data_IF_184446426877
#
_entry.id   IF_184446426877
#
_cell.length_a   1.000
_cell.length_b   1.000
_cell.length_c   1.000
_cell.angle_alpha   90.00
_cell.angle_beta   90.00
_cell.angle_gamma   90.00
#
_symmetry.space_group_name_H-M   'P 1'
#
loop_
_entity.id
_entity.type
_entity.pdbx_description
1 polymer ?
#
# COMPACT_ATOMS: atom_id res chain seq x y z
N UNK A 1 19.97 -10.24 30.92
CA UNK A 1 20.35 -9.02 29.99
C UNK A 1 19.22 -7.88 30.38
N UNK A 2 19.05 -7.07 30.90
CA UNK A 2 18.14 -6.06 30.53
C UNK A 2 18.70 -5.10 30.03
N UNK A 3 17.96 -5.00 28.60
CA UNK A 3 17.85 -4.50 27.09
C UNK A 3 17.88 -3.09 27.43
N UNK A 4 18.69 -1.95 26.67
CA UNK A 4 18.41 -0.70 27.25
C UNK A 4 17.72 -0.02 26.08
N UNK A 5 16.57 0.68 26.53
CA UNK A 5 15.74 1.26 25.45
C UNK A 5 16.61 3.04 25.39
N UNK A 6 17.13 3.02 23.87
CA UNK A 6 17.61 4.30 23.38
C UNK A 6 16.44 4.99 22.03
N UNK A 7 15.65 5.54 23.23
CA UNK A 7 14.02 6.67 21.80
C UNK A 7 15.01 7.72 20.98
N UNK A 8 16.23 8.26 21.61
CA UNK A 8 16.70 9.30 20.76
C UNK A 8 17.22 9.26 19.56
N UNK A 9 17.25 8.27 19.01
CA UNK A 9 17.57 7.78 17.43
C UNK A 9 16.22 8.20 16.46
N UNK A 10 15.01 7.88 17.37
CA UNK A 10 13.69 8.11 16.66
C UNK A 10 13.51 9.60 16.27
N UNK A 11 13.87 10.41 17.07
CA UNK A 11 13.68 12.15 17.38
C UNK A 11 14.64 12.84 16.30
N UNK A 12 15.95 11.94 16.18
CA UNK A 12 16.96 12.50 15.05
C UNK A 12 16.52 13.24 14.15
N UNK A 13 16.26 14.41 13.85
CA UNK A 13 15.81 15.35 12.79
C UNK A 13 16.90 16.29 12.21
N UNK A 14 17.01 16.33 10.97
CA UNK A 14 17.93 17.08 10.42
C UNK A 14 17.31 18.30 10.64
N UNK A 15 18.69 18.95 11.09
CA UNK A 15 18.60 20.85 11.02
C UNK A 15 18.31 21.06 9.79
N UNK A 16 17.17 22.05 9.77
CA UNK A 16 16.69 22.87 8.99
C UNK A 16 17.39 23.58 8.10
N UNK A 17 17.52 23.67 6.88
CA UNK A 17 19.21 24.03 5.88
C UNK A 17 18.44 25.74 6.60
N UNK A 18 18.97 26.30 8.05
CA UNK A 18 19.37 27.41 7.17
C UNK A 18 20.33 28.13 6.41
N UNK A 19 19.00 29.63 5.58
CA UNK A 19 19.82 29.69 4.63
C UNK A 19 21.24 30.07 4.74
N UNK A 20 22.14 29.80 3.87
CA UNK A 20 23.69 29.75 4.42
C UNK A 20 23.75 30.98 4.48
N UNK A 21 24.30 31.58 5.23
CA UNK A 21 25.30 32.48 5.76
C UNK A 21 26.31 32.31 5.28
N UNK A 22 26.92 33.56 4.04
CA UNK A 22 28.02 33.39 3.14
C UNK A 22 29.24 32.55 4.41
N UNK A 23 29.72 31.73 3.88
CA UNK A 23 30.99 31.51 4.45
C UNK A 23 32.40 31.96 4.26
N UNK A 24 32.61 32.85 5.13
CA UNK A 24 34.01 33.49 4.48
C UNK A 24 35.22 32.46 3.91
N UNK A 25 35.95 33.04 2.86
CA UNK A 25 36.59 31.56 2.52
C UNK A 25 37.99 32.21 3.74
N UNK A 26 38.24 31.50 4.75
CA UNK A 26 40.03 31.86 5.13
C UNK A 26 39.74 30.73 6.15
N UNK A 27 38.48 29.99 7.15
CA UNK A 27 39.17 29.03 8.25
C UNK A 27 39.27 28.05 7.90
N UNK A 28 40.02 27.98 8.29
CA UNK A 28 41.38 26.55 8.39
C UNK A 28 40.33 25.12 9.45
N UNK A 29 40.14 24.36 9.45
CA UNK A 29 39.30 23.37 9.70
C UNK A 29 40.21 22.51 11.59
N UNK A 30 39.70 22.72 12.56
CA UNK A 30 39.66 22.57 13.36
C UNK A 30 40.41 21.18 13.58
N UNK A 31 41.56 20.81 14.20
CA UNK A 31 42.30 19.42 14.81
C UNK A 31 41.17 18.53 15.32
N UNK A 32 41.00 16.94 14.87
CA UNK A 32 40.64 16.06 15.14
C UNK A 32 41.07 15.26 16.38
N UNK A 33 41.83 15.85 17.00
CA UNK A 33 42.37 15.55 18.21
C UNK A 33 42.09 15.92 19.64
N UNK A 34 40.49 16.41 20.01
CA UNK A 34 40.50 16.43 21.37
C UNK A 34 38.68 16.30 21.65
N UNK A 35 38.49 14.68 21.40
CA UNK A 35 37.28 14.00 21.98
C UNK A 35 38.06 12.80 23.13
N UNK A 36 38.20 12.95 23.96
CA UNK A 36 38.74 11.74 24.93
C UNK A 36 38.65 12.37 26.43
N UNK A 37 37.69 12.93 27.25
CA UNK A 37 37.96 12.91 28.16
C UNK A 37 36.31 13.83 28.79
N UNK A 38 35.48 12.82 29.79
CA UNK A 38 34.55 12.75 30.83
C UNK A 38 33.64 13.46 30.87
N UNK A 39 32.27 12.91 31.82
CA UNK A 39 31.49 13.75 32.24
C UNK A 39 30.38 13.09 31.70
N UNK A 40 29.70 12.42 33.56
CA UNK A 40 28.35 11.28 33.48
C UNK A 40 27.60 13.00 33.75
N UNK A 41 26.66 13.59 32.90
CA UNK A 41 25.62 14.76 33.49
C UNK A 41 25.24 16.09 32.55
N UNK A 42 24.81 14.96 30.93
CA UNK A 42 24.09 15.87 29.61
C UNK A 42 23.17 15.17 29.44
N UNK A 43 22.02 15.01 29.94
CA UNK A 43 20.92 13.96 29.76
C UNK A 43 19.61 14.44 29.03
N UNK A 44 19.56 16.37 28.66
CA UNK A 44 18.79 16.87 27.68
C UNK A 44 19.31 17.68 27.01
N UNK A 45 21.24 17.42 26.43
CA UNK A 45 21.34 18.32 24.99
C UNK A 45 20.82 18.40 23.56
N UNK A 46 19.54 18.66 23.45
CA UNK A 46 18.55 18.94 22.26
C UNK A 46 19.85 19.68 20.62
N UNK A 47 20.81 19.83 21.26
CA UNK A 47 21.71 20.08 20.35
C UNK A 47 22.61 19.47 19.64
N UNK A 48 22.60 18.23 19.39
CA UNK A 48 23.38 16.90 18.83
C UNK A 48 23.04 16.68 17.65
N UNK A 49 23.41 17.78 16.74
CA UNK A 49 23.49 17.12 14.83
C UNK A 49 23.93 15.70 14.79
N UNK A 50 22.28 15.31 14.06
CA UNK A 50 22.29 13.78 13.80
C UNK A 50 23.32 14.00 12.87
N UNK A 51 24.19 12.59 12.71
CA UNK A 51 25.17 12.44 11.54
C UNK A 51 24.10 11.82 10.38
N UNK A 52 22.83 11.76 10.96
CA UNK A 52 21.67 11.07 9.74
C UNK A 52 20.43 11.60 10.39
N UNK A 53 19.62 11.76 9.65
CA UNK A 53 18.09 12.35 9.64
C UNK A 53 17.11 10.99 9.58
N UNK A 54 17.39 10.44 10.50
CA UNK A 54 16.20 8.99 10.88
C UNK A 54 14.94 9.40 10.50
N UNK A 55 14.39 10.38 10.99
CA UNK A 55 13.21 11.11 11.35
C UNK A 55 12.42 11.30 9.94
N UNK A 56 12.93 11.86 8.91
CA UNK A 56 13.09 11.86 8.02
C UNK A 56 13.04 11.15 6.97
N UNK A 57 13.53 10.15 6.84
CA UNK A 57 13.69 8.53 6.80
C UNK A 57 12.36 8.08 6.71
N UNK A 58 12.05 7.74 7.72
CA UNK A 58 10.67 7.25 8.65
C UNK A 58 9.35 8.14 7.97
N UNK A 59 9.55 9.46 7.47
CA UNK A 59 8.13 10.35 7.01
C UNK A 59 8.12 10.02 5.29
N UNK A 60 9.33 9.78 4.80
CA UNK A 60 9.68 9.23 3.63
C UNK A 60 9.28 8.27 3.38
N UNK A 61 9.59 7.28 4.11
CA UNK A 61 8.70 6.10 3.87
C UNK A 61 7.31 5.92 4.37
N UNK A 62 7.09 6.19 4.86
CA UNK A 62 5.55 6.51 5.38
C UNK A 62 4.93 7.26 3.99
N UNK A 63 5.32 8.40 3.30
CA UNK A 63 4.92 8.73 2.67
C UNK A 63 5.11 7.67 1.06
N UNK A 64 5.77 7.05 0.87
CA UNK A 64 5.77 5.82 -0.15
C UNK A 64 4.69 4.79 0.01
N UNK A 65 4.74 4.44 1.38
CA UNK A 65 3.57 3.44 1.75
C UNK A 65 2.24 3.81 1.09
N UNK A 66 2.19 5.14 1.83
CA UNK A 66 0.91 5.67 1.23
C UNK A 66 0.50 5.72 -0.61
N UNK A 67 1.48 6.22 -1.13
CA UNK A 67 1.44 6.32 -2.39
C UNK A 67 1.08 5.18 -3.23
N UNK A 68 2.17 4.24 -2.84
CA UNK A 68 2.11 3.02 -3.13
C UNK A 68 0.93 2.14 -3.24
N UNK A 69 0.51 2.40 -1.85
CA UNK A 69 -0.69 1.61 -1.77
C UNK A 69 -2.01 2.50 -2.46
N UNK A 70 -2.22 4.02 -2.39
CA UNK A 70 -3.39 4.72 -3.12
C UNK A 70 -3.02 4.49 -4.67
N UNK A 71 -1.97 4.18 -4.82
CA UNK A 71 -1.84 4.16 -6.51
C UNK A 71 -2.29 2.74 -6.70
N UNK A 72 -2.07 1.73 -6.37
CA UNK A 72 -2.35 -0.13 -6.54
C UNK A 72 -4.04 0.07 -6.16
N UNK A 73 -4.43 1.16 -4.95
CA UNK A 73 -5.69 0.89 -5.15
C UNK A 73 -6.92 1.16 -6.17
N UNK A 74 -6.38 1.90 -6.84
CA UNK A 74 -6.88 2.34 -8.26
C UNK A 74 -6.83 1.48 -9.22
N UNK A 75 -6.20 0.80 -9.21
CA UNK A 75 -5.67 -0.32 -10.20
C UNK A 75 -6.46 -1.74 -9.50
N UNK A 76 -6.34 -1.88 -8.56
CA UNK A 76 -7.12 -2.92 -7.96
C UNK A 76 -8.89 -2.84 -7.89
N UNK A 77 -9.38 -1.32 -7.76
CA UNK A 77 -11.00 -1.14 -7.60
C UNK A 77 -11.49 -1.14 -9.38
N UNK A 78 -9.99 -0.04 -9.86
CA UNK A 78 -10.71 -0.56 -11.45
C UNK A 78 -11.11 -2.41 -12.14
N UNK A 79 -9.68 -2.61 -12.10
CA UNK A 79 -9.47 -3.87 -13.00
C UNK A 79 -10.42 -5.43 -12.22
N UNK A 80 -10.53 -5.17 -10.90
CA UNK A 80 -11.21 -5.92 -9.84
C UNK A 80 -12.83 -6.25 -10.42
N UNK A 81 -13.17 -4.71 -10.59
CA UNK A 81 -14.37 -4.29 -11.14
C UNK A 81 -14.90 -4.71 -12.05
N UNK A 82 -14.15 -4.48 -13.42
CA UNK A 82 -14.37 -4.91 -14.36
C UNK A 82 -14.10 -6.43 -14.58
N UNK A 83 -12.97 -7.50 -14.04
CA UNK A 83 -12.48 -8.59 -13.58
C UNK A 83 -13.90 -9.44 -12.89
N UNK A 84 -14.73 -8.50 -12.51
CA UNK A 84 -15.80 -9.51 -11.13
C UNK A 84 -17.07 -9.44 -11.98
N UNK A 85 -17.41 -7.85 -12.56
CA UNK A 85 -18.45 -8.12 -13.68
C UNK A 85 -18.26 -9.23 -15.12
N UNK A 86 -16.79 -9.08 -15.75
CA UNK A 86 -16.66 -9.85 -16.55
C UNK A 86 -17.12 -11.61 -15.95
N UNK A 87 -17.21 -12.31 -14.48
CA UNK A 87 -17.38 -13.21 -14.34
C UNK A 87 -18.82 -13.75 -13.84
N UNK A 88 -19.72 -12.90 -14.07
CA UNK A 88 -21.20 -12.50 -14.20
C UNK A 88 -21.64 -12.50 -15.69
N UNK A 89 -20.87 -12.47 -16.64
CA UNK A 89 -21.90 -12.46 -17.92
C UNK A 89 -21.71 -13.69 -18.16
N UNK A 90 -22.81 -13.52 -18.97
CA UNK A 90 -23.25 -14.94 -19.52
C UNK A 90 -22.48 -15.61 -21.06
N UNK A 91 -20.92 -14.82 -21.22
CA UNK A 91 -20.23 -15.26 -22.55
C UNK A 91 -19.46 -16.06 -21.72
N UNK A 92 -19.33 -17.45 -22.02
CA UNK A 92 -18.69 -18.67 -21.50
C UNK A 92 -16.89 -17.92 -21.38
N UNK A 93 -16.37 -17.82 -22.74
CA UNK A 93 -15.25 -17.47 -22.83
C UNK A 93 -14.63 -16.47 -21.99
N UNK A 94 -15.55 -14.99 -21.76
CA UNK A 94 -15.25 -14.21 -21.33
C UNK A 94 -15.23 -14.18 -19.52
N UNK A 95 -15.96 -15.06 -19.40
CA UNK A 95 -16.25 -16.12 -18.05
C UNK A 95 -14.73 -16.75 -17.50
N UNK A 96 -14.17 -17.48 -18.33
CA UNK A 96 -13.60 -18.50 -18.32
C UNK A 96 -11.71 -17.73 -17.97
N UNK A 97 -11.74 -16.86 -18.99
CA UNK A 97 -10.50 -15.69 -19.01
C UNK A 97 -10.59 -14.65 -17.65
N UNK A 98 -11.40 -14.25 -16.97
CA UNK A 98 -11.88 -13.90 -16.02
C UNK A 98 -12.11 -14.34 -14.80
N UNK A 99 -11.88 -15.44 -14.79
CA UNK A 99 -11.66 -16.75 -13.70
C UNK A 99 -10.35 -16.97 -13.80
N UNK A 100 -9.79 -17.57 -14.77
CA UNK A 100 -8.68 -17.83 -14.58
C UNK A 100 -7.31 -16.76 -14.53
N UNK A 101 -7.47 -15.58 -14.71
CA UNK A 101 -6.33 -14.37 -13.63
C UNK A 101 -6.70 -14.25 -12.47
N UNK A 102 -8.45 -14.70 -12.02
CA UNK A 102 -8.58 -14.37 -10.84
C UNK A 102 -7.95 -16.08 -9.67
N UNK A 103 -8.22 -16.70 -10.06
CA UNK A 103 -7.44 -18.35 -9.98
C UNK A 103 -5.76 -18.34 -10.24
N UNK A 104 -5.13 -17.73 -10.73
CA UNK A 104 -3.65 -17.11 -11.36
C UNK A 104 -3.16 -16.38 -9.84
N UNK A 105 -3.70 -14.99 -9.66
CA UNK A 105 -3.42 -14.33 -8.85
C UNK A 105 -3.46 -14.91 -7.51
N UNK A 106 -4.70 -15.27 -7.38
CA UNK A 106 -4.93 -15.80 -5.93
C UNK A 106 -4.46 -17.03 -5.32
N UNK A 107 -3.78 -17.83 -6.60
CA UNK A 107 -3.20 -19.46 -5.85
C UNK A 107 -1.79 -19.13 -5.66
N UNK A 108 -0.84 -17.91 -6.26
CA UNK A 108 0.68 -17.60 -6.13
C UNK A 108 0.64 -16.95 -4.81
N UNK A 109 1.32 -16.67 -4.31
CA UNK A 109 2.15 -15.84 -2.97
C UNK A 109 2.37 -14.97 -3.46
N UNK A 110 2.09 -13.48 -2.78
CA UNK A 110 2.37 -12.22 -3.24
C UNK A 110 3.55 -11.52 -3.23
N UNK A 111 4.48 -12.46 -2.20
CA UNK A 111 6.23 -12.11 -2.77
C UNK A 111 6.69 -12.79 -3.92
N UNK A 112 6.09 -14.20 -4.33
CA UNK A 112 6.91 -14.39 -5.52
C UNK A 112 6.05 -13.84 -6.83
N UNK A 113 4.99 -13.53 -6.49
CA UNK A 113 4.31 -12.28 -7.58
C UNK A 113 5.25 -11.09 -7.85
N UNK A 114 5.65 -10.52 -6.54
CA UNK A 114 6.09 -9.36 -6.55
C UNK A 114 8.32 -9.62 -7.23
N UNK A 115 8.39 -10.84 -7.26
CA UNK A 115 9.55 -11.36 -7.64
C UNK A 115 9.65 -11.05 -9.27
N UNK A 116 8.48 -12.33 -9.65
CA UNK A 116 7.80 -12.36 -10.34
C UNK A 116 7.82 -11.01 -11.57
N UNK A 117 7.08 -10.06 -10.83
CA UNK A 117 6.63 -9.33 -11.97
C UNK A 117 8.20 -8.35 -12.01
N UNK A 118 9.10 -8.22 -10.83
CA UNK A 118 10.53 -7.32 -10.94
C UNK A 118 11.32 -7.90 -11.64
N UNK A 119 11.74 -9.72 -11.90
CA UNK A 119 12.67 -10.02 -12.20
C UNK A 119 12.83 -10.56 -13.72
N UNK A 120 11.50 -11.47 -13.93
CA UNK A 120 11.44 -12.18 -15.06
C UNK A 120 10.34 -11.31 -15.88
N UNK A 121 9.12 -10.92 -15.82
CA UNK A 121 8.29 -9.94 -16.66
C UNK A 121 9.23 -9.18 -17.73
N UNK A 122 9.89 -8.11 -17.14
CA UNK A 122 10.56 -7.56 -18.11
C UNK A 122 11.84 -8.51 -18.95
N UNK A 123 12.09 -9.76 -18.68
CA UNK A 123 12.54 -10.60 -19.37
C UNK A 123 11.76 -11.23 -20.44
N UNK A 124 10.62 -11.83 -20.28
CA UNK A 124 9.52 -11.57 -21.18
C UNK A 124 9.30 -10.38 -22.41
N UNK A 125 9.39 -9.36 -21.97
CA UNK A 125 8.91 -8.31 -23.00
C UNK A 125 9.77 -8.39 -24.00
N UNK A 126 9.41 -7.95 -25.48
CA UNK A 126 10.44 -7.36 -25.95
C UNK A 126 11.31 -6.81 -26.11
N UNK A 127 12.51 -7.06 -26.40
CA UNK A 127 13.82 -6.46 -25.98
C UNK A 127 13.86 -4.78 -25.89
N UNK A 128 13.41 -3.99 -26.92
CA UNK A 128 12.83 -2.94 -26.52
C UNK A 128 12.18 -2.22 -25.18
N UNK A 129 10.99 -2.96 -24.91
CA UNK A 129 10.50 -2.30 -23.78
C UNK A 129 10.60 -3.54 -22.92
N UNK A 130 11.54 -4.51 -22.49
CA UNK A 130 12.27 -4.48 -21.47
C UNK A 130 13.32 -4.14 -20.84
N UNK A 131 14.39 -3.34 -21.75
CA UNK A 131 14.95 -2.29 -21.62
C UNK A 131 14.63 -1.23 -21.22
N UNK A 132 13.39 -0.52 -21.68
CA UNK A 132 12.66 0.26 -21.35
C UNK A 132 12.52 0.41 -20.07
N UNK A 133 12.31 -0.56 -19.50
CA UNK A 133 11.41 -1.11 -18.01
C UNK A 133 12.25 -0.91 -17.11
N UNK A 134 13.57 -1.59 -18.07
CA UNK A 134 14.93 -1.62 -16.45
C UNK A 134 16.20 -0.88 -16.51
N UNK A 135 15.68 0.13 -17.21
CA UNK A 135 16.78 1.62 -17.20
C UNK A 135 16.54 2.65 -17.83
N UNK A 136 15.29 2.77 -18.13
CA UNK A 136 14.38 4.32 -18.97
C UNK A 136 13.58 4.60 -17.90
N UNK A 137 12.86 3.84 -17.03
CA UNK A 137 11.58 4.06 -16.17
C UNK A 137 11.84 4.64 -15.47
N UNK A 138 11.73 5.88 -14.84
CA UNK A 138 12.13 6.31 -13.37
C UNK A 138 11.53 5.71 -12.06
N UNK A 139 12.28 4.85 -11.28
CA UNK A 139 11.91 4.23 -10.39
C UNK A 139 11.02 2.81 -10.68
N UNK A 140 11.42 2.00 -11.31
CA UNK A 140 11.09 0.91 -11.72
C UNK A 140 10.83 -0.02 -10.36
N UNK A 141 11.36 -0.29 -9.34
CA UNK A 141 10.99 -1.00 -8.53
C UNK A 141 9.21 -0.23 -8.01
N UNK A 142 8.72 0.78 -7.62
CA UNK A 142 7.56 1.60 -7.65
C UNK A 142 6.86 1.26 -8.23
N UNK A 143 6.79 1.20 -9.25
CA UNK A 143 5.79 1.17 -10.68
C UNK A 143 5.50 -0.10 -10.80
N UNK A 144 6.60 -1.08 -10.45
CA UNK A 144 6.51 -2.91 -10.52
C UNK A 144 5.74 -2.56 -9.37
N UNK A 145 5.94 -2.37 -8.15
CA UNK A 145 4.95 -2.77 -6.65
C UNK A 145 3.73 -2.03 -6.82
N UNK A 146 3.24 -1.17 -7.52
CA UNK A 146 2.19 -0.57 -7.78
C UNK A 146 1.21 -1.40 -8.48
N UNK A 147 1.67 -1.95 -9.79
CA UNK A 147 1.30 -2.55 -10.63
C UNK A 147 0.69 -4.47 -10.00
N UNK A 148 2.09 -4.70 -9.43
CA UNK A 148 1.81 -5.93 -9.02
C UNK A 148 0.86 -6.01 -7.53
N UNK A 149 1.55 -5.04 -6.76
CA UNK A 149 0.02 -5.27 -5.60
C UNK A 149 -1.43 -4.61 -6.06
N UNK A 150 -1.73 -3.95 -7.10
CA UNK A 150 -2.86 -3.72 -7.80
C UNK A 150 -3.65 -4.84 -8.44
N UNK A 151 -2.80 -5.81 -9.10
CA UNK A 151 -3.18 -6.64 -10.01
C UNK A 151 -3.61 -7.97 -8.86
N UNK A 152 -2.66 -7.74 -8.31
CA UNK A 152 -3.04 -9.42 -6.77
C UNK A 152 -4.21 -8.88 -5.99
N UNK A 153 -4.19 -7.76 -5.76
CA UNK A 153 -5.35 -7.64 -4.81
C UNK A 153 -7.00 -7.27 -5.62
N UNK A 154 -6.66 -6.91 -6.92
CA UNK A 154 -7.67 -6.51 -8.34
C UNK A 154 -8.69 -8.24 -8.21
N UNK A 155 -7.71 -8.98 -8.01
CA UNK A 155 -8.04 -10.52 -7.62
C UNK A 155 -9.53 -10.85 -7.11
N UNK A 156 -8.99 -10.49 -5.66
CA UNK A 156 -10.11 -10.73 -4.53
C UNK A 156 -11.09 -9.37 -4.60
N UNK A 157 -10.88 -8.58 -5.39
CA UNK A 157 -11.40 -7.47 -5.43
C UNK A 157 -12.69 -7.99 -6.59
N UNK A 158 -12.16 -8.46 -7.41
CA UNK A 158 -13.26 -9.06 -9.02
C UNK A 158 -14.04 -10.37 -7.89
N UNK A 159 -13.45 -11.04 -6.90
CA UNK A 159 -14.51 -12.30 -6.24
C UNK A 159 -15.84 -11.30 -5.50
N UNK A 160 -15.27 -10.69 -4.51
CA UNK A 160 -16.34 -9.57 -4.04
C UNK A 160 -17.34 -8.38 -5.09
N UNK A 161 -17.10 -8.20 -6.05
CA UNK A 161 -17.47 -7.56 -6.90
C UNK A 161 -18.76 -9.31 -7.50
N UNK A 162 -18.29 -10.07 -7.32
CA UNK A 162 -18.79 -11.75 -8.46
C UNK A 162 -19.91 -11.21 -6.95
N UNK A 163 -19.45 -12.18 -5.88
CA UNK A 163 -20.47 -12.00 -5.05
C UNK A 163 -21.80 -11.36 -4.79
N UNK A 164 -21.33 -9.68 -4.59
CA UNK A 164 -22.19 -8.84 -4.62
C UNK A 164 -23.13 -8.93 -5.67
N UNK A 165 -22.94 -8.99 -6.78
CA UNK A 165 -23.78 -9.17 -8.12
C UNK A 165 -24.58 -10.38 -8.01
N UNK A 166 -23.99 -11.37 -7.58
CA UNK A 166 -24.64 -12.90 -7.22
C UNK A 166 -25.68 -12.91 -5.61
N UNK A 167 -25.29 -11.86 -5.08
CA UNK A 167 -26.28 -12.00 -3.60
C UNK A 167 -27.68 -11.51 -4.36
N UNK A 168 -27.77 -10.80 -5.60
CA UNK A 168 -28.67 -9.66 -5.62
C UNK A 168 -29.94 -11.03 -5.90
N UNK A 169 -31.01 -10.90 -5.58
CA UNK A 169 -32.36 -12.09 -5.89
C UNK A 169 -32.58 -11.80 -7.68
N UNK A 170 -32.73 -12.68 -8.57
CA UNK A 170 -32.79 -12.82 -9.65
C UNK A 170 -34.14 -12.20 -10.49
N UNK A 171 -34.65 -11.98 -9.34
CA UNK A 171 -36.16 -11.86 -9.65
C UNK A 171 -36.20 -9.96 -9.97
N UNK A 172 -34.80 -9.15 -9.33
CA UNK A 172 -34.59 -7.89 -9.83
C UNK A 172 -34.17 -7.73 -11.29
N UNK A 173 -33.18 -8.79 -11.28
CA UNK A 173 -32.64 -8.98 -12.76
C UNK A 173 -34.23 -9.29 -13.83
N UNK A 174 -35.43 -10.05 -13.57
CA UNK A 174 -36.11 -10.33 -14.26
C UNK A 174 -36.66 -9.27 -14.65
N UNK A 175 -37.31 -8.43 -13.37
CA UNK A 175 -38.40 -7.44 -13.45
C UNK A 175 -37.98 -6.38 -14.75
N UNK A 176 -36.36 -6.33 -13.94
CA UNK A 176 -35.59 -5.23 -15.15
C UNK A 176 -35.88 -5.07 -16.59
N UNK A 177 -35.68 -6.70 -16.87
CA UNK A 177 -35.67 -6.98 -18.14
C UNK A 177 -37.10 -7.20 -18.87
N UNK A 178 -38.51 -7.17 -17.73
CA UNK A 178 -39.85 -7.23 -18.06
C UNK A 178 -40.40 -5.88 -18.25
N UNK A 179 -39.58 -4.84 -18.20
CA UNK A 179 -39.57 -3.52 -17.97
C UNK A 179 -39.15 -2.73 -19.28
N UNK A 180 -38.33 -3.78 -20.50
CA UNK A 180 -37.83 -3.34 -21.55
C UNK A 180 -36.34 -2.72 -21.11
N UNK A 181 -35.67 -2.97 -20.03
CA UNK A 181 -34.36 -2.77 -19.81
C UNK A 181 -33.53 -3.43 -20.63
N UNK A 182 -32.28 -3.28 -21.65
CA UNK A 182 -31.34 -4.45 -21.87
C UNK A 182 -30.20 -4.92 -20.87
N UNK A 183 -29.39 -5.98 -21.18
CA UNK A 183 -28.88 -6.53 -19.83
C UNK A 183 -27.51 -5.67 -19.38
N UNK A 184 -27.41 -5.03 -20.22
CA UNK A 184 -26.51 -3.64 -20.01
C UNK A 184 -26.75 -2.41 -19.12
N UNK A 185 -28.16 -2.09 -19.28
CA UNK A 185 -29.01 -1.52 -18.47
C UNK A 185 -29.33 -1.47 -17.03
N UNK A 186 -29.53 -3.40 -16.96
CA UNK A 186 -30.13 -3.65 -15.68
C UNK A 186 -28.38 -4.14 -15.02
N UNK A 187 -27.60 -4.18 -15.70
CA UNK A 187 -26.44 -4.23 -14.98
C UNK A 187 -25.94 -2.55 -14.73
N UNK A 188 -25.93 -1.96 -15.11
CA UNK A 188 -25.41 -0.48 -14.76
C UNK A 188 -26.47 0.01 -13.68
N UNK A 189 -28.01 0.07 -13.81
CA UNK A 189 -29.10 0.54 -13.44
C UNK A 189 -29.29 -0.26 -12.04
N UNK A 190 -29.71 -1.14 -11.83
CA UNK A 190 -30.00 -2.23 -10.97
C UNK A 190 -28.95 -2.81 -10.05
N UNK A 191 -28.17 -3.87 -10.71
CA UNK A 191 -27.47 -4.81 -10.38
C UNK A 191 -25.80 -4.22 -9.51
N UNK A 192 -25.13 -3.07 -10.35
CA UNK A 192 -23.59 -2.52 -9.78
C UNK A 192 -24.43 -1.49 -8.90
N UNK A 193 -25.34 -1.15 -8.55
CA UNK A 193 -25.57 -0.25 -7.79
C UNK A 193 -26.06 -0.38 -6.46
N UNK A 194 -25.96 -1.46 -6.52
CA UNK A 194 -26.80 -2.04 -4.95
C UNK A 194 -25.80 -3.00 -4.76
N UNK A 195 -24.63 -4.21 -5.64
CA UNK A 195 -23.90 -4.89 -5.59
C UNK A 195 -22.59 -4.13 -4.47
N UNK A 196 -22.75 -2.40 -5.47
CA UNK A 196 -21.03 -2.19 -4.59
C UNK A 196 -21.43 -1.56 -3.16
N UNK A 197 -22.80 -0.89 -3.07
CA UNK A 197 -23.22 -0.66 -1.26
C UNK A 197 -23.56 -2.24 -0.77
N UNK A 198 -23.26 -3.56 -1.17
CA UNK A 198 -22.97 -4.99 -0.66
C UNK A 198 -21.66 -5.30 0.12
N UNK A 199 -20.62 -4.85 -1.22
CA UNK A 199 -19.41 -4.96 -1.20
C UNK A 199 -18.72 -4.26 -0.31
N UNK A 200 -19.13 -3.08 0.19
CA UNK A 200 -18.23 -1.50 0.80
C UNK A 200 -17.06 -2.26 2.33
N UNK A 201 -17.71 -3.16 2.89
CA UNK A 201 -17.25 -3.80 4.02
C UNK A 201 -16.00 -4.59 3.47
N UNK A 202 -16.12 -5.82 2.89
CA UNK A 202 -15.33 -6.33 2.62
C UNK A 202 -14.05 -5.83 1.65
N UNK A 203 -14.25 -4.75 0.89
CA UNK A 203 -13.73 -3.63 0.43
C UNK A 203 -12.92 -2.61 1.11
N UNK A 204 -13.32 -2.28 2.09
CA UNK A 204 -13.12 -1.65 3.28
C UNK A 204 -11.43 -2.89 3.70
N UNK A 205 -11.68 -3.49 4.29
CA UNK A 205 -10.43 -5.03 4.60
C UNK A 205 -9.14 -5.54 3.31
N UNK A 206 -9.81 -5.10 2.07
CA UNK A 206 -9.07 -5.53 1.31
C UNK A 206 -8.13 -3.89 1.05
N UNK A 207 -8.77 -2.73 1.07
CA UNK A 207 -7.96 -1.32 1.04
C UNK A 207 -6.85 -1.46 2.15
N UNK A 208 -7.47 -1.83 3.16
CA UNK A 208 -6.56 -1.96 4.42
C UNK A 208 -5.35 -2.94 4.37
N UNK A 209 -5.58 -4.09 3.84
CA UNK A 209 -4.70 -5.06 3.40
C UNK A 209 -3.34 -4.63 2.05
N UNK A 210 -4.00 -3.67 1.34
CA UNK A 210 -2.90 -3.25 -0.15
C UNK A 210 -1.87 -2.25 0.94
N UNK A 211 -2.07 -1.19 1.96
CA UNK A 211 -1.55 -0.62 2.96
C UNK A 211 -0.35 -1.84 4.03
N UNK A 212 -0.77 -2.59 4.37
CA UNK A 212 0.40 -4.03 4.83
C UNK A 212 0.52 -4.80 4.00
N UNK A 213 0.54 -4.80 2.66
CA UNK A 213 0.82 -5.85 1.94
C UNK A 213 2.20 -4.92 1.23
N UNK A 214 2.04 -3.91 0.88
CA UNK A 214 3.17 -2.42 0.22
C UNK A 214 4.43 -2.97 0.90
N UNK A 215 4.53 -3.47 2.38
CA UNK A 215 5.99 -3.98 3.34
C UNK A 215 6.30 -4.97 2.51
N UNK A 216 5.91 -5.48 1.40
CA UNK A 216 6.48 -6.99 1.02
C UNK A 216 7.50 -6.53 -0.33
N UNK A 217 7.00 -4.80 -0.96
CA UNK A 217 8.11 -4.33 -1.83
C UNK A 217 9.30 -3.79 -1.32
N UNK A 218 9.77 -3.87 -0.54
CA UNK A 218 10.90 -3.59 0.15
C UNK A 218 12.02 -5.06 -0.84
N UNK A 219 11.50 -6.45 -1.02
CA UNK A 219 11.88 -6.97 -1.20
C UNK A 219 12.77 -7.02 -2.73
N UNK A 220 11.85 -5.37 -3.45
CA UNK A 220 12.18 -5.35 -4.92
C UNK A 220 13.39 -3.99 -4.61
N UNK A 221 13.26 -3.58 -3.41
CA UNK A 221 14.08 -2.05 -3.21
C UNK A 221 12.97 -0.81 -3.30
N UNK A 222 12.03 -1.43 -3.14
CA UNK A 222 10.98 0.17 -2.43
C UNK A 222 11.09 0.48 -0.76
N UNK A 223 11.74 1.73 -0.88
CA UNK A 223 12.20 2.46 0.45
C UNK A 223 10.68 3.06 0.89
N UNK A 224 9.65 2.23 1.53
CA UNK A 224 8.51 2.39 2.04
C UNK A 224 8.60 2.15 3.85
N UNK A 225 8.45 2.02 4.42
CA UNK A 225 8.14 2.42 6.26
C UNK A 225 9.05 1.42 6.32
N UNK A 226 8.59 0.02 5.93
CA UNK A 226 9.49 -0.99 6.70
C UNK A 226 10.90 -0.91 5.85
N UNK A 227 11.05 -0.92 4.80
CA UNK A 227 12.66 -0.64 4.30
C UNK A 227 13.13 0.29 4.77
N UNK A 228 12.74 1.25 5.09
CA UNK A 228 13.38 2.59 6.16
C UNK A 228 13.64 2.04 7.62
N UNK A 229 12.85 1.62 8.03
CA UNK A 229 13.09 1.09 9.57
C UNK A 229 14.18 0.05 9.29
N UNK A 230 13.97 -0.54 8.31
CA UNK A 230 14.92 -1.59 8.41
C UNK A 230 16.69 -1.05 7.93
N UNK A 231 16.73 -0.82 7.07
CA UNK A 231 17.64 0.55 7.28
C UNK A 231 18.29 1.70 8.08
N UNK A 232 17.34 2.12 9.12
CA UNK A 232 17.98 2.38 10.38
C UNK A 232 17.96 1.73 11.30
N UNK A 233 17.79 0.54 11.36
CA UNK A 233 17.78 -0.61 11.99
C UNK A 233 19.61 -0.90 12.10
N UNK A 234 19.37 -1.17 10.65
CA UNK A 234 21.14 -1.62 10.38
C UNK A 234 22.09 -0.47 10.70
N UNK A 235 21.72 0.52 10.68
CA UNK A 235 23.15 2.01 10.69
C UNK A 235 23.47 1.72 12.53
N UNK A 236 21.87 1.90 12.97
CA UNK A 236 21.90 2.08 14.27
C UNK A 236 21.97 1.10 15.45
N UNK A 237 22.09 -0.46 14.87
CA UNK A 237 21.66 -1.52 15.59
C UNK A 237 20.76 -1.74 17.06
N UNK A 238 19.90 -0.35 16.78
CA UNK A 238 18.31 -0.85 17.47
C UNK A 238 17.32 -1.43 17.06
N UNK A 239 17.29 -2.21 17.04
CA UNK A 239 16.14 -2.95 16.14
C UNK A 239 14.96 -3.00 16.75
N UNK A 240 14.71 -3.00 17.89
CA UNK A 240 13.44 -3.55 19.16
C UNK A 240 12.65 -1.68 18.66
N UNK A 241 13.61 -0.91 19.09
CA UNK A 241 13.16 0.33 18.86
C UNK A 241 12.63 1.18 17.41
N UNK A 242 13.25 0.73 16.82
CA UNK A 242 12.91 1.04 15.35
C UNK A 242 11.69 0.38 14.86
N UNK A 243 11.57 -0.77 14.61
CA UNK A 243 10.61 -2.23 14.06
C UNK A 243 9.73 -1.85 15.59
N UNK A 244 9.17 -1.33 16.64
CA UNK A 244 8.35 -1.14 17.56
C UNK A 244 8.01 0.16 16.85
N UNK A 245 8.83 1.08 16.72
CA UNK A 245 8.27 2.58 15.76
C UNK A 245 7.48 2.73 14.99
N UNK A 246 8.02 1.85 13.39
CA UNK A 246 7.23 1.12 12.14
C UNK A 246 6.05 0.37 12.71
N UNK A 247 5.67 -0.68 13.64
CA UNK A 247 4.50 -1.37 14.31
C UNK A 247 3.60 -0.29 14.46
N UNK A 248 3.94 0.68 15.11
CA UNK A 248 3.44 1.76 15.52
C UNK A 248 2.53 2.65 14.20
N UNK A 249 3.75 3.65 13.43
CA UNK A 249 2.91 3.95 12.42
C UNK A 249 2.02 3.34 11.40
N UNK A 250 2.34 1.71 11.27
CA UNK A 250 1.36 1.26 10.56
C UNK A 250 0.31 0.65 10.85
N UNK A 251 0.01 0.67 12.51
CA UNK A 251 -1.01 0.60 13.27
C UNK A 251 -2.04 2.04 13.32
N UNK A 252 -1.61 3.24 13.24
CA UNK A 252 -1.92 4.52 13.31
C UNK A 252 -2.54 4.48 11.54
N UNK A 253 -1.24 4.79 10.70
CA UNK A 253 -2.14 4.33 8.90
C UNK A 253 -3.23 3.62 8.91
N UNK A 254 -3.24 2.49 9.41
CA UNK A 254 -3.96 1.31 9.62
C UNK A 254 -5.50 1.99 10.16
N UNK A 255 -5.38 2.38 11.07
CA UNK A 255 -6.52 3.73 12.07
C UNK A 255 -7.24 4.55 11.00
N UNK A 256 -6.29 5.43 10.72
CA UNK A 256 -6.95 6.16 9.88
C UNK A 256 -7.43 5.91 8.70
N UNK A 257 -7.51 4.54 7.82
CA UNK A 257 -7.27 4.20 6.52
C UNK A 257 -9.01 3.51 6.91
N UNK A 258 -9.15 2.81 8.40
CA UNK A 258 -10.82 2.05 9.32
C UNK A 258 -11.37 3.07 9.05
N UNK A 259 -11.04 4.46 9.76
CA UNK A 259 -11.62 5.69 10.43
C UNK A 259 -12.69 5.98 9.14
N UNK A 260 -11.34 6.18 7.86
CA UNK A 260 -12.03 6.92 6.44
C UNK A 260 -13.32 6.26 6.03
N UNK A 261 -12.95 4.47 6.22
CA UNK A 261 -13.97 3.65 5.49
C UNK A 261 -15.12 3.55 5.93
N UNK A 262 -15.07 3.28 7.23
CA UNK A 262 -16.22 3.51 7.67
C UNK A 262 -17.30 5.00 7.66
N UNK A 263 -16.12 5.75 7.88
CA UNK A 263 -17.35 7.05 7.34
C UNK A 263 -17.68 7.17 5.87
N UNK A 264 -17.39 6.55 4.98
CA UNK A 264 -17.72 6.28 3.81
C UNK A 264 -18.61 5.16 3.82
N UNK A 265 -18.61 3.84 4.36
CA UNK A 265 -19.70 2.54 4.76
C UNK A 265 -21.05 3.55 5.50
N UNK A 266 -20.67 4.27 6.34
CA UNK A 266 -21.95 4.95 6.79
C UNK A 266 -23.27 5.98 6.03
N UNK A 267 -21.99 6.55 5.03
CA UNK A 267 -22.68 7.33 3.93
C UNK A 267 -23.78 6.65 2.96
N UNK A 268 -23.02 4.97 2.53
CA UNK A 268 -23.39 4.80 1.65
C UNK A 268 -24.10 3.29 2.21
N UNK A 269 -24.69 3.03 3.25
CA UNK A 269 -25.51 2.28 3.70
C UNK A 269 -27.13 2.19 3.70
N UNK A 270 -27.59 0.91 2.65
CA UNK A 270 -28.97 1.06 2.44
C UNK A 270 -30.11 0.93 3.59
N UNK A 271 -30.69 1.71 4.41
CA UNK A 271 -31.67 1.56 5.62
C UNK A 271 -32.75 0.50 5.11
N UNK A 272 -32.76 -0.69 5.72
CA UNK A 272 -33.22 -1.75 5.93
C UNK A 272 -32.74 -2.97 5.23
N UNK A 273 -31.24 -3.13 5.15
CA UNK A 273 -30.34 -4.02 5.16
C UNK A 273 -30.32 -4.57 6.53
N UNK A 274 -30.79 -6.15 6.56
CA UNK A 274 -30.60 -6.55 7.99
C UNK A 274 -29.13 -6.86 7.84
N UNK A 275 -28.57 -6.36 9.20
CA UNK A 275 -26.91 -6.59 9.63
C UNK A 275 -27.09 -7.91 9.93
N UNK A 276 -26.59 -9.29 9.08
CA UNK A 276 -26.61 -10.95 9.71
C UNK A 276 -25.46 -10.61 10.98
N UNK A 277 -26.17 -10.60 12.03
CA UNK A 277 -25.51 -11.08 12.77
C UNK A 277 -24.36 -9.84 13.45
N UNK A 278 -24.87 -9.75 14.28
CA UNK A 278 -23.95 -9.75 16.00
C UNK A 278 -24.97 -9.86 17.38
N UNK A 279 -25.22 -10.70 17.37
CA UNK A 279 -25.29 -11.73 18.69
C UNK A 279 -24.70 -12.17 19.22
#
# INVERSE_FOLDING_TARGET
MKYNWDWSIVLCRSPEEEPTAAVEPGALAPDATSAVGGGAGQFFDTGASCAQPYFDWMVSGVSWTIIVACAAWVITFSLGSIVGIARTVDQPVVRAVATAYVEFFRNIPLLLQMFLWFFVVPELLPEDAGRWVKRELPLPEYWTAIVCLGMYHASRTAEQVRAGIEAIPRGQTQAGLAMGLTRLQVYRHVLLPVSYRIIIPPLTSDFMGIFKNSSVALTIGVLETTAQARQIAEYTFNIFEIFTVATLVYMVVTLIVVTVMRFVEAKVRIPGTIAMGTD
#
